data_IF_892444628186
#
_entry.id   IF_892444628186
#
_cell.length_a   1.000
_cell.length_b   1.000
_cell.length_c   1.000
_cell.angle_alpha   90.00
_cell.angle_beta   90.00
_cell.angle_gamma   90.00
#
_symmetry.space_group_name_H-M   'P 1'
#
loop_
_entity.id
_entity.type
_entity.pdbx_description
1 polymer ?
#
# COMPACT_ATOMS: atom_id res chain seq x y z
N UNK A 1 15.14 1.96 -7.93
CA UNK A 1 13.96 1.78 -7.09
C UNK A 1 14.18 1.86 -5.90
N UNK A 2 13.63 3.11 -4.96
CA UNK A 2 14.23 3.56 -3.88
C UNK A 2 13.66 2.40 -2.35
N UNK A 3 14.11 2.06 -1.99
CA UNK A 3 13.79 1.24 -0.48
C UNK A 3 12.55 1.54 -0.03
N UNK A 4 11.43 0.69 -0.83
CA UNK A 4 10.37 1.71 0.11
C UNK A 4 9.59 0.89 1.62
N UNK A 5 10.51 0.80 2.66
CA UNK A 5 9.76 0.43 3.60
C UNK A 5 9.14 0.69 4.18
N UNK A 6 8.90 2.38 3.57
CA UNK A 6 7.61 3.22 4.45
C UNK A 6 6.50 2.08 4.29
N UNK A 7 6.05 1.18 3.33
CA UNK A 7 5.12 0.19 3.35
C UNK A 7 4.98 -0.57 4.75
N UNK A 8 6.08 -1.17 5.51
CA UNK A 8 5.91 -1.69 6.51
C UNK A 8 5.39 -1.31 7.80
N UNK A 9 6.08 0.47 7.93
CA UNK A 9 6.08 1.16 8.89
C UNK A 9 4.43 0.64 9.92
N UNK A 10 3.77 1.11 9.16
CA UNK A 10 2.47 0.55 9.85
C UNK A 10 1.92 -0.64 10.64
N UNK A 11 2.34 -1.55 9.99
CA UNK A 11 2.42 -3.04 10.47
C UNK A 11 3.07 -3.34 11.79
N UNK A 12 4.59 -2.26 11.71
CA UNK A 12 5.31 -2.74 12.66
C UNK A 12 4.73 -2.30 13.77
N UNK A 13 4.40 -1.05 14.07
CA UNK A 13 3.86 -0.28 14.84
C UNK A 13 2.77 -0.98 15.44
N UNK A 14 1.74 -1.32 14.66
CA UNK A 14 0.20 -2.00 15.00
C UNK A 14 0.89 -3.41 16.26
N UNK A 15 1.64 -4.34 15.36
CA UNK A 15 2.10 -5.43 15.99
C UNK A 15 3.29 -5.17 17.41
N UNK A 16 3.79 -3.94 17.28
CA UNK A 16 4.80 -3.68 18.96
C UNK A 16 3.77 -2.55 19.33
N UNK A 17 2.81 -2.61 19.24
CA UNK A 17 1.35 -1.86 20.33
C UNK A 17 0.56 -3.11 20.48
N UNK A 18 0.34 -4.15 19.89
CA UNK A 18 -0.29 -5.42 20.45
C UNK A 18 0.64 -6.30 21.48
N UNK A 19 1.83 -6.24 21.12
CA UNK A 19 2.72 -6.68 22.36
C UNK A 19 2.44 -5.91 23.73
N UNK A 20 3.24 -4.77 23.22
CA UNK A 20 2.64 -4.32 24.71
C UNK A 20 1.60 -3.83 25.50
N UNK A 21 1.05 -3.58 24.60
CA UNK A 21 -1.08 -3.90 24.91
C UNK A 21 -1.20 -4.86 26.02
N UNK A 22 -0.46 -6.04 25.40
CA UNK A 22 -0.43 -7.60 25.99
C UNK A 22 0.14 -7.49 27.34
N UNK A 23 1.29 -7.22 27.42
CA UNK A 23 2.31 -7.26 28.57
C UNK A 23 1.32 -6.02 29.57
N UNK A 24 0.97 -5.21 29.10
CA UNK A 24 0.55 -3.85 29.71
C UNK A 24 -0.89 -4.29 30.73
N UNK A 25 -1.76 -5.40 30.06
CA UNK A 25 -2.77 -5.80 30.62
C UNK A 25 -2.27 -6.90 31.33
N UNK A 26 -1.38 -7.96 30.96
CA UNK A 26 -1.19 -8.73 32.03
C UNK A 26 -0.36 -8.38 33.31
N UNK A 27 0.22 -7.33 33.00
CA UNK A 27 1.06 -6.44 34.33
C UNK A 27 -0.15 -6.01 35.48
N UNK A 28 -0.92 -5.16 34.56
CA UNK A 28 -2.03 -4.83 35.08
C UNK A 28 -2.69 -6.04 36.56
N UNK A 29 -2.99 -6.99 35.39
CA UNK A 29 -3.69 -7.96 35.98
C UNK A 29 -2.83 -8.81 37.21
N UNK A 30 -1.45 -8.68 37.21
CA UNK A 30 -0.92 -9.52 37.90
C UNK A 30 -0.90 -8.74 39.41
N UNK A 31 -0.64 -6.68 39.41
CA UNK A 31 -0.61 -6.30 40.36
C UNK A 31 -1.82 -6.08 41.33
N UNK A 32 -3.26 -6.87 40.44
CA UNK A 32 -4.60 -6.46 40.89
C UNK A 32 -4.83 -7.99 41.87
N UNK A 33 -4.38 -9.33 41.09
CA UNK A 33 -4.71 -10.72 41.42
C UNK A 33 -3.92 -11.45 42.16
N UNK A 34 -2.32 -10.86 41.70
CA UNK A 34 -0.98 -11.44 42.46
C UNK A 34 -1.30 -12.61 41.67
N UNK A 35 -1.71 -12.89 40.55
CA UNK A 35 -1.32 -14.73 40.33
C UNK A 35 -1.86 -14.14 38.30
N UNK A 36 -1.05 -14.84 37.29
CA UNK A 36 -1.66 -15.10 35.94
C UNK A 36 -2.81 -15.90 35.64
N UNK A 37 -3.56 -16.23 36.36
CA UNK A 37 -4.68 -17.52 35.77
C UNK A 37 -5.45 -16.76 34.73
N UNK A 38 -4.87 -16.78 33.76
CA UNK A 38 -5.70 -16.35 32.25
C UNK A 38 -6.40 -17.95 31.64
N UNK A 39 -6.71 -18.31 31.98
CA UNK A 39 -7.69 -19.82 30.87
C UNK A 39 -8.45 -19.14 30.85
N UNK A 40 -8.63 -20.01 29.32
CA UNK A 40 -9.95 -19.45 28.13
C UNK A 40 -11.09 -19.68 28.95
N UNK A 41 -11.51 -19.84 30.07
CA UNK A 41 -12.95 -19.61 31.18
C UNK A 41 -12.79 -18.74 31.74
N UNK A 42 -11.63 -17.82 32.03
CA UNK A 42 -11.49 -16.26 33.18
C UNK A 42 -12.06 -15.46 32.08
N UNK A 43 -13.29 -14.81 32.67
CA UNK A 43 -13.69 -13.36 31.94
C UNK A 43 -12.69 -12.26 31.61
N UNK A 44 -11.28 -12.24 32.11
CA UNK A 44 -10.32 -11.21 31.81
C UNK A 44 -9.83 -11.93 30.83
N UNK A 45 -9.63 -13.31 30.32
CA UNK A 45 -9.44 -13.26 28.75
C UNK A 45 -9.96 -13.27 28.01
N UNK A 46 -11.10 -12.67 27.55
CA UNK A 46 -11.75 -12.28 26.87
C UNK A 46 -12.00 -10.77 26.77
N UNK A 47 -11.80 -10.58 27.85
CA UNK A 47 -11.59 -8.73 27.92
C UNK A 47 -10.28 -8.66 27.45
N UNK A 48 -9.03 -9.15 27.38
CA UNK A 48 -7.95 -8.66 26.82
C UNK A 48 -8.15 -9.23 24.92
N UNK A 49 -8.77 -9.90 24.93
CA UNK A 49 -9.00 -10.38 23.32
C UNK A 49 -10.05 -9.04 22.33
N UNK A 50 -10.65 -8.49 23.32
CA UNK A 50 -11.30 -7.22 23.08
C UNK A 50 -10.70 -6.24 23.41
N UNK A 51 -9.98 -5.69 24.25
CA UNK A 51 -8.80 -4.99 24.21
C UNK A 51 -7.92 -4.74 23.02
N UNK A 52 -7.55 -6.27 22.18
CA UNK A 52 -6.64 -6.07 21.08
C UNK A 52 -7.22 -5.92 20.07
N UNK A 53 -9.05 -6.44 19.72
CA UNK A 53 -9.62 -6.13 18.45
C UNK A 53 -9.95 -4.59 18.25
N UNK A 54 -10.50 -4.00 19.42
CA UNK A 54 -10.59 -2.62 19.68
C UNK A 54 -9.39 -1.70 19.33
N UNK A 55 -8.09 -2.31 19.65
CA UNK A 55 -7.07 -1.33 19.62
C UNK A 55 -6.64 -1.09 17.75
N UNK A 56 -6.79 -2.85 17.67
CA UNK A 56 -6.66 -2.62 16.04
C UNK A 56 -7.32 -1.59 15.40
N UNK A 57 -8.45 -1.85 15.73
CA UNK A 57 -9.79 -1.02 14.72
C UNK A 57 -9.36 0.88 15.06
N UNK A 58 -8.78 1.05 16.39
CA UNK A 58 -8.83 2.30 16.57
C UNK A 58 -7.38 2.72 15.93
N UNK A 59 -6.42 2.16 16.09
CA UNK A 59 -5.40 2.17 15.07
C UNK A 59 -5.29 2.27 13.80
N UNK A 60 -6.34 1.31 13.05
CA UNK A 60 -6.45 1.81 11.89
C UNK A 60 -7.63 3.04 11.05
N UNK A 61 -8.30 3.41 11.85
CA UNK A 61 -8.88 4.46 12.14
C UNK A 61 -8.17 5.92 11.85
N UNK A 62 -7.26 5.87 13.27
CA UNK A 62 -6.21 7.02 12.92
C UNK A 62 -5.27 7.20 12.14
N UNK A 63 -4.62 6.11 11.51
CA UNK A 63 -3.79 5.91 10.81
C UNK A 63 -3.88 6.66 9.29
N UNK A 64 -5.05 7.23 9.02
CA UNK A 64 -4.82 8.51 7.88
C UNK A 64 -3.66 9.89 7.81
N UNK A 65 -3.20 9.74 8.92
CA UNK A 65 -2.43 10.90 9.12
C UNK A 65 -0.94 10.67 9.46
N UNK A 66 -0.24 9.21 9.50
CA UNK A 66 0.72 8.61 9.18
C UNK A 66 1.59 8.92 8.25
N UNK A 67 1.54 9.16 7.09
CA UNK A 67 1.82 9.37 5.83
C UNK A 67 2.38 10.22 5.56
N UNK A 68 2.63 10.99 6.80
CA UNK A 68 3.78 12.76 5.63
C UNK A 68 4.92 12.48 7.44
N UNK A 69 5.86 11.86 6.21
CA UNK A 69 7.52 11.78 6.55
C UNK A 69 7.84 12.84 7.65
N UNK A 70 7.14 14.18 7.70
CA UNK A 70 7.28 15.57 8.37
C UNK A 70 6.52 15.80 9.45
N UNK A 71 6.02 14.46 10.28
CA UNK A 71 5.04 14.23 11.38
C UNK A 71 5.96 15.53 12.07
N UNK A 72 5.54 16.60 13.23
CA UNK A 72 6.23 16.75 14.52
C UNK A 72 6.06 15.63 15.24
N UNK A 73 6.80 15.74 16.59
CA UNK A 73 6.46 14.91 17.62
C UNK A 73 5.08 15.33 18.76
N UNK A 74 5.13 16.32 18.37
CA UNK A 74 3.48 16.68 19.06
C UNK A 74 2.14 16.24 18.54
N UNK A 75 2.45 16.37 17.02
CA UNK A 75 1.77 15.64 16.09
C UNK A 75 1.41 14.17 16.65
N UNK A 76 2.30 13.69 16.64
CA UNK A 76 2.97 11.98 17.20
C UNK A 76 1.71 11.92 18.39
N UNK A 77 2.20 12.35 19.35
CA UNK A 77 1.88 12.27 20.57
C UNK A 77 0.41 12.22 20.69
N UNK A 78 -0.24 13.75 20.31
CA UNK A 78 -1.76 14.19 19.99
C UNK A 78 -2.19 12.99 19.78
N UNK A 79 -1.99 12.23 18.58
CA UNK A 79 -2.60 10.93 18.05
C UNK A 79 -2.14 10.03 19.12
N UNK A 80 -1.12 9.66 19.67
CA UNK A 80 -1.53 8.37 20.44
C UNK A 80 -2.55 8.86 21.62
N UNK A 81 -2.64 9.55 22.15
CA UNK A 81 -3.45 10.24 22.98
C UNK A 81 -4.75 9.86 22.62
N UNK A 82 -5.13 10.47 21.38
CA UNK A 82 -6.57 10.42 20.89
C UNK A 82 -6.74 8.80 20.24
N UNK A 83 -5.91 7.77 20.00
CA UNK A 83 -6.01 6.91 20.18
C UNK A 83 -6.14 5.94 21.44
N UNK A 84 -5.61 6.47 22.45
CA UNK A 84 -5.55 6.00 23.93
C UNK A 84 -6.98 6.36 24.49
N UNK A 85 -7.53 7.02 24.56
CA UNK A 85 -8.96 8.07 24.84
C UNK A 85 -10.06 7.29 23.58
N UNK A 86 -9.75 7.26 22.91
CA UNK A 86 -10.81 6.24 21.46
C UNK A 86 -10.97 4.68 21.88
N UNK A 87 -9.82 4.60 22.33
CA UNK A 87 -9.77 3.11 23.00
C UNK A 87 -10.33 2.43 24.57
N UNK A 88 -9.82 3.65 25.50
CA UNK A 88 -10.77 3.40 26.81
C UNK A 88 -12.16 3.52 26.73
N UNK A 89 -12.44 5.04 25.42
CA UNK A 89 -14.00 5.17 25.28
C UNK A 89 -14.84 4.25 24.98
N UNK A 90 -14.22 3.36 23.86
CA UNK A 90 -14.70 1.99 23.48
C UNK A 90 -14.93 0.86 24.57
N UNK A 91 -14.31 0.63 25.17
CA UNK A 91 -14.04 -0.47 26.20
C UNK A 91 -15.05 -0.24 27.41
N UNK A 92 -15.07 1.04 27.97
CA UNK A 92 -15.67 1.27 28.54
C UNK A 92 -16.99 1.54 27.99
N UNK A 93 -17.80 1.66 27.21
CA UNK A 93 -19.25 1.86 26.55
C UNK A 93 -19.64 0.17 26.56
N UNK A 94 -18.27 -0.43 25.69
CA UNK A 94 -18.54 -2.29 26.10
C UNK A 94 -19.08 -2.64 27.05
N UNK A 95 -18.15 -2.43 27.86
CA UNK A 95 -18.52 -2.91 29.72
C UNK A 95 -19.90 -2.91 30.58
N UNK A 96 -20.04 -0.89 29.90
CA UNK A 96 -21.27 -0.71 30.05
C UNK A 96 -22.24 -1.79 29.83
N UNK A 97 -22.78 -1.53 28.35
CA UNK A 97 -23.77 -1.81 27.60
C UNK A 97 -23.75 -3.77 27.87
N UNK A 98 -22.60 -4.50 28.51
CA UNK A 98 -22.66 -5.55 29.16
C UNK A 98 -23.23 -5.58 30.01
N UNK A 99 -23.07 -4.77 30.99
CA UNK A 99 -23.55 -4.68 32.74
C UNK A 99 -22.29 -5.25 33.66
N UNK A 100 -20.67 -5.46 33.03
CA UNK A 100 -19.70 -5.95 33.58
C UNK A 100 -19.24 -5.67 34.62
N UNK A 101 -19.83 -5.56 35.94
CA UNK A 101 -19.55 -5.14 36.72
C UNK A 101 -18.23 -5.70 37.60
N UNK A 102 -18.28 -7.13 37.42
CA UNK A 102 -17.61 -7.77 37.86
C UNK A 102 -15.97 -7.66 37.48
N UNK A 103 -15.40 -6.83 37.00
CA UNK A 103 -14.29 -6.47 36.31
C UNK A 103 -13.58 -5.31 37.20
N UNK A 104 -12.45 -5.64 37.86
CA UNK A 104 -11.91 -4.41 38.63
C UNK A 104 -11.52 -3.40 37.31
N UNK A 105 -11.80 -2.37 38.54
CA UNK A 105 -11.50 -0.88 37.90
C UNK A 105 -10.02 -0.63 37.94
N UNK A 106 -9.65 -1.15 39.67
CA UNK A 106 -8.38 -0.47 39.31
C UNK A 106 -7.00 -1.94 38.35
N UNK A 107 -7.47 -3.02 38.13
CA UNK A 107 -6.74 -3.43 37.34
C UNK A 107 -6.62 -2.98 35.72
N UNK A 108 -8.17 -2.44 35.34
CA UNK A 108 -8.05 -1.33 34.10
C UNK A 108 -7.40 0.06 34.32
N UNK A 109 -7.15 0.65 35.51
CA UNK A 109 -6.16 1.93 35.44
C UNK A 109 -4.99 0.99 35.53
N UNK A 110 -4.08 0.00 35.85
CA UNK A 110 -3.20 -0.23 35.65
C UNK A 110 -2.96 -0.39 34.17
N UNK A 111 -3.67 -1.53 34.10
CA UNK A 111 -3.18 -1.73 32.21
C UNK A 111 -2.96 -0.59 31.50
N UNK A 112 -3.74 0.51 31.58
CA UNK A 112 -3.52 1.86 30.90
C UNK A 112 -2.91 2.52 31.43
N UNK A 113 -2.41 2.66 32.40
CA UNK A 113 -1.53 3.43 32.62
C UNK A 113 0.17 2.59 31.82
N UNK A 114 0.23 1.43 32.51
CA UNK A 114 1.07 0.72 31.59
C UNK A 114 1.24 1.43 29.96
N UNK A 115 -0.01 0.87 29.30
CA UNK A 115 0.00 0.88 28.08
C UNK A 115 0.21 2.16 27.45
N UNK A 116 -0.42 3.15 27.95
CA UNK A 116 0.17 4.38 27.94
C UNK A 116 1.67 4.93 28.05
N UNK A 117 1.80 4.44 28.59
CA UNK A 117 3.82 4.86 29.10
C UNK A 117 4.50 3.91 27.71
N UNK A 118 4.25 2.70 27.84
CA UNK A 118 4.81 1.72 26.96
C UNK A 118 4.44 2.14 24.87
N UNK A 119 3.00 2.32 24.93
CA UNK A 119 2.67 2.68 23.50
C UNK A 119 3.31 4.12 23.27
N UNK A 120 3.55 5.22 24.49
CA UNK A 120 4.15 6.46 24.33
C UNK A 120 5.87 6.53 23.68
N UNK A 121 6.21 5.73 24.35
CA UNK A 121 7.96 5.02 24.67
C UNK A 121 8.43 4.26 23.29
N UNK A 122 7.68 3.45 23.22
CA UNK A 122 7.65 2.72 21.53
C UNK A 122 7.59 3.63 20.38
N UNK A 123 6.57 4.48 20.22
CA UNK A 123 6.17 5.09 18.88
C UNK A 123 7.56 5.99 18.99
N UNK A 124 7.99 6.85 20.16
CA UNK A 124 8.72 7.90 20.25
C UNK A 124 10.00 7.26 19.78
N UNK A 125 10.54 6.43 20.36
CA UNK A 125 11.80 5.47 20.08
C UNK A 125 12.42 5.06 18.68
N UNK A 126 10.64 4.25 18.04
CA UNK A 126 10.96 4.16 16.56
C UNK A 126 10.98 5.21 15.76
N UNK A 127 10.61 6.14 16.33
CA UNK A 127 10.86 7.24 15.30
C UNK A 127 12.07 8.17 15.00
N UNK A 128 12.27 7.92 16.43
CA UNK A 128 13.94 8.77 16.75
C UNK A 128 15.06 7.43 15.86
N UNK A 129 14.44 6.66 15.85
CA UNK A 129 15.58 5.09 15.11
C UNK A 129 15.40 5.50 13.91
N UNK A 130 14.45 5.81 13.53
CA UNK A 130 13.87 5.84 12.04
C UNK A 130 14.40 7.45 10.65
N UNK A 131 13.77 8.41 11.75
CA UNK A 131 14.96 9.74 11.80
C UNK A 131 16.44 9.43 11.82
N UNK A 132 16.73 9.20 12.46
CA UNK A 132 18.70 8.58 12.79
C UNK A 132 19.16 7.50 11.49
N UNK A 133 18.34 6.68 11.24
CA UNK A 133 18.54 5.40 10.26
C UNK A 133 18.41 6.65 8.44
N UNK A 134 17.32 7.62 8.91
CA UNK A 134 17.22 8.07 7.17
C UNK A 134 18.26 9.69 6.90
N UNK A 135 19.14 9.93 8.60
CA UNK A 135 20.00 10.95 8.31
C UNK A 135 21.54 10.35 8.19
N UNK A 136 21.71 8.70 8.26
CA UNK A 136 22.63 8.25 7.67
C UNK A 136 22.46 7.99 6.17
N UNK A 137 22.02 8.35 5.51
CA UNK A 137 21.29 8.60 4.20
C UNK A 137 20.67 7.15 3.45
N UNK A 138 19.81 6.13 4.31
CA UNK A 138 19.22 5.13 3.90
C UNK A 138 17.48 5.30 4.28
N UNK A 139 16.61 4.82 3.38
CA UNK A 139 15.19 4.81 3.23
C UNK A 139 14.82 6.71 2.80
N UNK A 140 15.58 7.23 2.34
CA UNK A 140 14.86 8.19 1.21
C UNK A 140 14.69 8.23 -0.14
N UNK A 141 14.15 9.39 -0.39
CA UNK A 141 13.17 9.33 -1.80
C UNK A 141 13.64 10.80 -2.48
N UNK A 142 14.09 10.74 -3.91
CA UNK A 142 14.76 11.10 -4.79
C UNK A 142 13.60 12.41 -4.92
N UNK A 143 13.75 13.47 -5.02
CA UNK A 143 12.86 14.47 -5.78
C UNK A 143 13.67 15.59 -7.11
N UNK A 144 12.77 15.96 -7.88
CA UNK A 144 13.42 17.16 -8.57
C UNK A 144 12.34 18.49 -8.25
N UNK A 145 12.66 19.54 -8.45
CA UNK A 145 11.79 20.52 -8.43
C UNK A 145 12.13 20.95 -9.67
N UNK A 146 10.38 21.50 -10.84
CA UNK A 146 10.33 22.46 -12.03
C UNK A 146 9.99 23.72 -11.49
N UNK A 147 10.58 24.49 -11.89
CA UNK A 147 10.78 26.12 -11.85
C UNK A 147 11.74 26.39 -10.63
N UNK A 148 12.99 27.76 -10.95
CA UNK A 148 13.31 28.01 -9.90
C UNK A 148 12.47 29.52 -9.39
N UNK A 149 11.90 29.01 -8.36
CA UNK A 149 11.32 29.99 -7.86
C UNK A 149 11.63 29.99 -6.38
N UNK A 150 11.03 31.19 -5.48
CA UNK A 150 10.82 31.54 -3.87
C UNK A 150 10.58 30.25 -3.38
N UNK A 151 9.28 29.58 -3.65
CA UNK A 151 8.32 28.28 -3.54
C UNK A 151 9.32 27.36 -3.49
N UNK A 152 9.81 27.20 -4.49
CA UNK A 152 10.73 25.47 -4.91
C UNK A 152 12.01 25.73 -3.78
N UNK A 153 12.52 26.87 -3.96
CA UNK A 153 14.15 26.90 -3.09
C UNK A 153 13.70 26.84 -1.76
N UNK A 154 11.98 27.14 -1.02
CA UNK A 154 11.41 27.19 0.08
C UNK A 154 11.36 25.34 0.66
N UNK A 155 10.91 24.88 -0.47
CA UNK A 155 10.97 23.66 -0.30
C UNK A 155 12.20 22.95 -0.18
N UNK A 156 13.39 23.20 -1.15
CA UNK A 156 14.31 22.67 -1.00
C UNK A 156 15.05 22.88 0.28
N UNK A 157 15.17 24.47 0.89
CA UNK A 157 15.10 24.60 1.85
C UNK A 157 14.95 23.92 3.48
N UNK A 158 13.65 23.57 3.65
CA UNK A 158 13.12 22.80 4.25
C UNK A 158 13.56 21.07 4.75
N UNK A 159 13.68 20.78 3.52
CA UNK A 159 14.06 19.38 3.29
C UNK A 159 15.72 19.46 3.53
N UNK A 160 16.52 20.11 3.25
CA UNK A 160 17.93 20.71 3.64
C UNK A 160 18.10 20.86 5.07
N UNK A 161 17.07 21.41 5.94
CA UNK A 161 17.34 22.19 7.48
C UNK A 161 16.81 20.67 8.03
N UNK A 162 15.85 19.47 7.30
CA UNK A 162 15.33 18.63 8.08
C UNK A 162 16.03 17.12 7.41
N UNK A 163 17.41 16.68 7.29
CA UNK A 163 17.23 15.30 6.26
C UNK A 163 16.73 14.20 7.10
N UNK A 164 16.34 14.29 8.26
CA UNK A 164 15.73 13.16 9.01
C UNK A 164 13.97 13.02 8.59
N UNK A 165 13.47 13.75 7.40
CA UNK A 165 12.82 13.39 6.44
C UNK A 165 13.11 12.59 5.58
N UNK A 166 14.41 12.57 4.96
CA UNK A 166 14.80 11.52 4.16
C UNK A 166 14.31 11.86 2.94
N UNK A 167 14.65 13.38 2.31
CA UNK A 167 14.43 13.51 1.00
C UNK A 167 15.40 13.84 0.65
N UNK A 168 16.10 13.29 -0.42
CA UNK A 168 17.39 13.87 -1.68
C UNK A 168 16.98 14.60 -2.98
N UNK A 169 17.45 15.94 -2.58
CA UNK A 169 17.79 16.76 -4.19
C UNK A 169 18.08 16.14 -4.97
N UNK A 170 17.78 16.08 -6.42
CA UNK A 170 18.67 15.93 -7.49
C UNK A 170 19.09 16.99 -8.45
N UNK A 171 18.01 17.84 -8.24
CA UNK A 171 17.91 19.57 -9.26
C UNK A 171 16.86 20.14 -9.48
N UNK A 172 17.15 21.39 -9.89
CA UNK A 172 15.62 22.41 -10.63
C UNK A 172 15.90 22.19 -11.88
N UNK A 173 14.61 21.94 -12.65
CA UNK A 173 14.72 22.14 -14.09
C UNK A 173 14.06 23.67 -14.45
N UNK A 174 14.59 24.29 -15.12
CA UNK A 174 13.88 25.69 -15.21
C UNK A 174 14.50 26.27 -16.92
N UNK A 175 13.31 27.09 -17.82
CA UNK A 175 13.74 27.09 -18.76
C UNK A 175 14.60 28.35 -19.19
N UNK A 176 14.00 29.55 -18.05
CA UNK A 176 14.50 30.93 -18.05
C UNK A 176 15.65 31.55 -17.20
N UNK A 177 15.67 30.51 -16.38
CA UNK A 177 16.84 30.91 -15.23
C UNK A 177 18.29 30.61 -15.76
N UNK A 178 19.17 31.26 -15.61
CA UNK A 178 20.46 30.21 -15.39
C UNK A 178 21.40 30.60 -13.79
N UNK A 179 21.13 29.10 -13.60
CA UNK A 179 21.89 28.94 -11.96
C UNK A 179 22.48 27.57 -12.19
N UNK A 180 23.68 28.07 -11.28
CA UNK A 180 24.49 26.31 -10.97
C UNK A 180 23.92 24.75 -10.94
N UNK A 181 22.49 25.43 -10.11
CA UNK A 181 21.54 24.19 -9.30
C UNK A 181 20.82 23.39 -10.41
N UNK A 182 20.41 24.25 -11.07
CA UNK A 182 19.65 24.04 -12.49
C UNK A 182 20.41 22.74 -13.19
N UNK A 183 19.53 21.83 -13.45
CA UNK A 183 20.34 20.55 -14.24
C UNK A 183 20.18 20.56 -15.54
N UNK A 184 19.12 21.05 -16.01
CA UNK A 184 18.58 21.21 -17.27
C UNK A 184 17.51 21.82 -17.83
N UNK A 185 16.74 22.09 -19.02
CA UNK A 185 15.68 22.67 -19.28
C UNK A 185 14.50 21.70 -19.18
N UNK A 186 13.16 22.53 -18.96
CA UNK A 186 12.25 21.63 -18.59
C UNK A 186 11.99 20.28 -19.91
N UNK A 187 12.39 20.30 -20.66
CA UNK A 187 11.99 19.44 -21.89
C UNK A 187 13.24 17.85 -21.62
N UNK A 188 14.23 18.26 -20.78
CA UNK A 188 15.00 17.36 -20.43
C UNK A 188 14.65 16.48 -19.10
N UNK A 189 13.34 16.59 -18.29
CA UNK A 189 13.17 16.19 -17.44
C UNK A 189 12.65 14.77 -17.56
N UNK A 190 12.39 14.47 -19.12
CA UNK A 190 11.86 13.06 -19.56
C UNK A 190 13.37 12.11 -19.13
N UNK A 191 14.50 12.58 -20.04
CA UNK A 191 15.80 11.81 -19.69
C UNK A 191 16.62 11.48 -18.78
N UNK A 192 16.79 12.68 -18.00
CA UNK A 192 17.01 13.11 -16.57
C UNK A 192 16.17 11.68 -15.70
N UNK A 193 15.00 11.43 -15.59
CA UNK A 193 13.97 10.71 -14.68
C UNK A 193 14.46 8.88 -15.25
N UNK A 194 14.43 9.03 -16.53
CA UNK A 194 15.08 7.24 -17.25
C UNK A 194 16.15 7.10 -16.56
N UNK A 195 17.40 7.91 -16.71
CA UNK A 195 18.75 8.16 -15.96
C UNK A 195 19.17 7.78 -14.35
N UNK A 196 18.18 8.78 -13.89
CA UNK A 196 17.98 8.23 -12.47
C UNK A 196 16.60 8.01 -11.78
N UNK A 197 16.44 7.40 -10.67
CA UNK A 197 15.26 7.01 -9.71
C UNK A 197 14.88 8.30 -8.82
N UNK A 198 13.68 9.01 -10.15
CA UNK A 198 13.10 9.92 -9.44
C UNK A 198 11.78 9.55 -8.70
N UNK A 199 11.38 9.63 -7.56
CA UNK A 199 10.30 9.37 -6.70
C UNK A 199 9.04 10.46 -6.77
N UNK A 200 9.52 11.36 -6.68
CA UNK A 200 8.81 12.90 -6.52
C UNK A 200 9.22 13.65 -7.59
N UNK A 201 8.10 14.44 -8.05
CA UNK A 201 8.43 15.75 -9.21
C UNK A 201 7.39 17.03 -8.23
N UNK A 202 8.01 18.02 -7.60
CA UNK A 202 7.83 19.11 -7.66
C UNK A 202 7.33 19.97 -8.65
N UNK A 203 6.44 20.64 -8.40
CA UNK A 203 6.23 21.60 -9.79
C UNK A 203 5.87 22.94 -8.99
N UNK A 204 6.58 23.95 -9.20
CA UNK A 204 6.40 25.54 -8.56
C UNK A 204 6.32 26.33 -9.52
N UNK A 205 6.33 26.54 -10.60
CA UNK A 205 5.83 27.24 -11.34
C UNK A 205 4.36 27.95 -12.14
N UNK A 206 4.30 29.30 -11.37
CA UNK A 206 3.05 29.64 -11.86
C UNK A 206 2.64 29.54 -13.65
N UNK A 207 3.43 29.65 -14.28
CA UNK A 207 3.18 30.11 -15.64
C UNK A 207 3.82 28.86 -16.67
N UNK A 208 4.01 27.55 -16.01
CA UNK A 208 3.50 26.89 -17.34
C UNK A 208 2.32 26.63 -17.82
N UNK A 209 2.61 26.47 -19.36
CA UNK A 209 1.74 26.37 -20.46
C UNK A 209 1.24 25.21 -20.14
N UNK A 210 0.07 24.92 -20.03
CA UNK A 210 -1.49 24.00 -20.20
C UNK A 210 -0.97 22.62 -20.74
N UNK A 211 -0.72 22.72 -21.39
CA UNK A 211 0.42 21.26 -22.59
C UNK A 211 1.10 20.51 -21.60
N UNK A 212 2.25 21.45 -21.64
CA UNK A 212 3.35 21.15 -21.17
C UNK A 212 3.26 20.31 -19.47
N UNK A 213 2.49 21.23 -18.31
CA UNK A 213 1.88 20.03 -17.07
C UNK A 213 1.12 19.12 -17.84
N UNK A 214 0.14 18.74 -18.69
CA UNK A 214 -0.67 18.05 -19.10
C UNK A 214 0.72 16.39 -19.61
N UNK A 215 1.41 16.89 -20.32
CA UNK A 215 2.63 15.76 -20.56
C UNK A 215 3.13 15.44 -19.89
N UNK A 216 3.72 16.20 -18.84
CA UNK A 216 4.39 15.48 -17.76
C UNK A 216 3.50 14.93 -16.45
N UNK A 217 2.47 15.26 -16.33
CA UNK A 217 1.23 14.33 -15.91
C UNK A 217 1.40 12.93 -16.85
N UNK A 218 1.56 12.89 -17.91
CA UNK A 218 1.04 11.71 -18.69
C UNK A 218 2.38 10.87 -18.78
N UNK A 219 3.60 11.73 -18.24
CA UNK A 219 4.82 10.83 -17.89
C UNK A 219 5.27 10.47 -16.87
N UNK A 220 4.84 10.89 -15.98
CA UNK A 220 4.57 10.91 -14.84
C UNK A 220 3.95 9.51 -14.56
N UNK A 221 2.66 9.25 -14.77
CA UNK A 221 1.45 8.64 -14.74
C UNK A 221 1.87 7.26 -15.56
N UNK A 222 2.97 6.88 -16.43
CA UNK A 222 3.68 6.19 -17.04
C UNK A 222 4.77 5.80 -16.13
N UNK A 223 5.38 6.01 -15.71
CA UNK A 223 6.76 5.72 -14.79
C UNK A 223 6.22 5.68 -13.04
N UNK A 224 4.88 5.91 -12.86
CA UNK A 224 4.38 6.28 -11.81
C UNK A 224 5.13 6.79 -10.39
N UNK A 225 5.50 7.81 -11.34
CA UNK A 225 6.20 8.96 -10.23
C UNK A 225 5.05 9.34 -9.67
N UNK A 226 4.96 10.30 -8.20
CA UNK A 226 4.01 10.92 -7.86
C UNK A 226 4.80 12.90 -8.17
N UNK A 227 3.69 13.19 -8.76
CA UNK A 227 3.98 15.05 -8.81
C UNK A 227 2.52 15.65 -7.67
N UNK A 228 3.47 16.37 -7.32
CA UNK A 228 2.89 17.39 -6.52
C UNK A 228 3.20 18.84 -7.23
N UNK A 229 1.91 20.02 -6.95
CA UNK A 229 1.79 21.15 -6.99
C UNK A 229 2.27 22.04 -5.73
N UNK A 230 3.33 23.06 -5.77
CA UNK A 230 3.56 24.00 -5.21
C UNK A 230 1.78 24.90 -5.25
N UNK A 231 1.70 25.60 -4.33
CA UNK A 231 0.09 26.59 -4.75
C UNK A 231 0.33 27.37 -5.74
N UNK A 232 1.72 28.05 -6.15
CA UNK A 232 1.85 28.88 -7.30
C UNK A 232 1.64 28.49 -8.51
N UNK A 233 1.32 27.11 -8.52
CA UNK A 233 1.06 25.99 -9.78
C UNK A 233 -0.03 25.78 -9.68
N UNK A 234 -1.25 26.25 -9.24
CA UNK A 234 -2.68 25.48 -8.78
C UNK A 234 -3.43 26.06 -9.88
N UNK A 235 -3.11 26.79 -10.33
CA UNK A 235 -4.10 28.17 -11.56
C UNK A 235 -3.68 27.59 -12.57
N UNK A 236 -2.73 26.70 -12.75
CA UNK A 236 -2.83 25.87 -14.42
C UNK A 236 -3.26 24.93 -14.53
N UNK A 237 -4.00 24.08 -13.27
CA UNK A 237 -4.52 23.02 -13.40
C UNK A 237 -6.34 22.99 -13.40
N UNK A 238 -6.64 23.64 -14.85
CA UNK A 238 -8.11 23.39 -14.74
C UNK A 238 -8.97 21.88 -14.89
N UNK A 239 -9.75 22.00 -14.23
CA UNK A 239 -10.54 20.54 -14.68
C UNK A 239 -9.71 19.46 -14.04
N UNK A 240 -9.07 19.70 -12.81
CA UNK A 240 -8.87 18.18 -12.34
C UNK A 240 -9.03 18.69 -10.71
N UNK A 241 -9.46 17.14 -10.11
CA UNK A 241 -9.60 17.20 -8.68
C UNK A 241 -8.01 17.55 -8.00
N UNK A 242 -7.61 18.44 -7.19
CA UNK A 242 -6.68 18.42 -6.32
C UNK A 242 -7.06 18.37 -4.78
N UNK A 243 -6.07 17.65 -4.41
CA UNK A 243 -5.99 17.18 -3.22
C UNK A 243 -5.07 17.93 -2.40
N UNK A 244 -5.57 18.47 -1.43
CA UNK A 244 -4.51 19.73 -0.64
C UNK A 244 -3.74 18.79 0.17
N UNK A 245 -2.60 19.11 0.44
CA UNK A 245 -1.11 18.28 1.39
C UNK A 245 -0.54 19.45 2.12
N UNK A 246 -0.34 19.35 3.07
CA UNK A 246 0.49 20.71 4.06
C UNK A 246 1.72 20.02 4.38
N UNK A 247 2.70 20.68 4.30
CA UNK A 247 4.27 20.29 4.12
C UNK A 247 4.44 21.52 4.89
N UNK A 248 4.77 21.62 6.51
CA UNK A 248 5.13 22.74 7.46
C UNK A 248 4.16 23.55 7.06
N UNK A 249 4.74 24.95 6.57
CA UNK A 249 4.34 26.63 5.92
C UNK A 249 4.13 26.01 4.51
N UNK A 250 4.36 25.16 3.65
CA UNK A 250 4.06 24.95 2.42
C UNK A 250 2.79 23.89 2.06
N UNK A 251 2.11 24.84 1.14
CA UNK A 251 0.70 24.25 0.71
C UNK A 251 1.16 23.52 -0.86
N UNK A 252 0.85 22.00 -0.42
CA UNK A 252 0.97 21.14 -1.55
C UNK A 252 -0.28 21.04 -1.98
N UNK A 253 -0.51 20.72 -3.15
CA UNK A 253 -1.59 19.85 -3.97
C UNK A 253 -0.60 18.67 -4.74
N UNK A 254 -1.36 17.84 -4.30
CA UNK A 254 -1.90 16.01 -5.36
C UNK A 254 -2.67 15.71 -6.31
N UNK A 255 -2.16 16.07 -7.58
CA UNK A 255 -3.08 15.88 -8.65
C UNK A 255 -4.27 14.73 -8.73
N UNK A 256 -3.43 13.77 -7.86
CA UNK A 256 -4.33 12.44 -8.01
C UNK A 256 -4.35 11.77 -6.06
N UNK A 257 -5.41 11.56 -6.14
CA UNK A 257 -5.76 10.66 -4.85
C UNK A 257 -5.31 9.20 -5.27
N UNK A 258 -4.02 8.68 -5.08
CA UNK A 258 -3.44 7.23 -5.12
C UNK A 258 -4.74 6.10 -4.14
N UNK A 259 -5.62 4.79 -5.55
CA UNK A 259 -6.59 4.76 -4.72
C UNK A 259 -5.87 3.56 -3.27
N UNK A 260 -7.10 3.53 -2.69
CA UNK A 260 -6.21 2.56 -0.94
C UNK A 260 -5.33 3.06 -0.50
N UNK A 261 -5.62 4.98 -0.49
CA UNK A 261 -4.56 5.57 -0.05
C UNK A 261 -4.44 5.63 1.47
N UNK A 262 -6.22 5.36 1.95
CA UNK A 262 -5.74 5.41 3.18
C UNK A 262 -5.86 3.57 3.77
N UNK A 263 -5.24 3.63 5.14
CA UNK A 263 -5.41 2.19 5.62
C UNK A 263 -6.32 1.35 6.02
N UNK A 264 -7.40 1.89 6.69
CA UNK A 264 -8.79 1.57 6.93
C UNK A 264 -9.12 0.57 5.41
N UNK A 265 -9.39 1.26 4.43
CA UNK A 265 -9.75 0.79 3.20
C UNK A 265 -8.67 -0.60 2.83
N UNK A 266 -7.69 -0.55 3.20
CA UNK A 266 -6.79 -1.35 2.82
C UNK A 266 -6.43 -2.62 3.50
N UNK A 267 -6.85 -2.47 4.62
CA UNK A 267 -6.41 -3.50 5.72
C UNK A 267 -8.50 -4.02 5.77
N UNK A 268 -9.59 -3.41 5.59
CA UNK A 268 -10.20 -3.88 4.97
C UNK A 268 -10.60 -4.87 3.36
N UNK A 269 -9.70 -4.43 3.02
CA UNK A 269 -9.87 -4.75 1.47
C UNK A 269 -9.08 -6.05 1.42
N UNK A 270 -7.61 -5.81 2.99
CA UNK A 270 -7.10 -7.22 2.57
C UNK A 270 -7.50 -8.36 3.91
N UNK A 271 -8.17 -8.21 4.65
CA UNK A 271 -9.33 -8.90 5.19
C UNK A 271 -9.94 -9.29 4.44
N UNK A 272 -10.80 -8.91 3.68
CA UNK A 272 -11.88 -9.41 2.59
C UNK A 272 -11.07 -10.21 1.91
N UNK A 273 -9.77 -9.82 1.22
CA UNK A 273 -9.43 -11.08 0.41
C UNK A 273 -8.94 -12.28 0.83
N UNK A 274 -7.93 -11.85 2.49
CA UNK A 274 -7.95 -13.38 3.06
C UNK A 274 -9.04 -14.33 3.68
N UNK A 275 -10.11 -13.61 4.33
CA UNK A 275 -11.15 -14.60 4.20
C UNK A 275 -12.02 -15.08 3.34
N UNK A 276 -11.95 -14.18 2.20
CA UNK A 276 -12.68 -14.85 1.05
C UNK A 276 -11.84 -15.90 0.19
N UNK A 277 -10.45 -15.90 -0.17
CA UNK A 277 -9.39 -16.84 -0.73
C UNK A 277 -9.57 -17.99 0.78
N UNK A 278 -9.67 -17.88 1.42
CA UNK A 278 -9.49 -19.15 2.67
C UNK A 278 -10.48 -19.82 2.51
N UNK A 279 -11.83 -18.94 2.17
CA UNK A 279 -13.08 -20.03 2.03
C UNK A 279 -13.11 -20.72 0.93
N UNK A 280 -12.57 -20.18 -0.15
CA UNK A 280 -12.55 -20.48 -1.79
C UNK A 280 -11.67 -21.72 -1.33
N UNK A 281 -10.16 -21.46 -1.01
CA UNK A 281 -9.76 -22.82 -0.93
C UNK A 281 -10.09 -23.76 0.09
N UNK A 282 -10.60 -23.48 1.21
CA UNK A 282 -11.38 -24.37 2.04
C UNK A 282 -12.34 -25.42 1.51
N UNK A 283 -13.06 -25.14 0.44
CA UNK A 283 -14.53 -25.58 0.52
C UNK A 283 -14.70 -25.75 -0.99
N UNK A 284 -13.55 -24.64 -1.77
CA UNK A 284 -13.76 -25.53 -3.49
C UNK A 284 -12.60 -26.15 -3.72
N UNK A 285 -11.38 -25.45 -3.44
CA UNK A 285 -10.22 -26.00 -3.96
C UNK A 285 -9.45 -27.48 -3.23
N UNK A 286 -10.48 -27.74 -1.88
CA UNK A 286 -10.33 -29.04 -1.60
C UNK A 286 -10.39 -30.69 -1.94
N UNK A 287 -11.31 -30.21 -3.34
CA UNK A 287 -11.78 -31.19 -3.60
C UNK A 287 -11.65 -31.08 -5.12
N UNK A 288 -11.49 -29.84 -5.56
CA UNK A 288 -11.57 -29.60 -7.08
C UNK A 288 -10.07 -29.59 -7.62
N UNK A 289 -9.29 -29.25 -6.92
CA UNK A 289 -7.81 -29.61 -7.49
C UNK A 289 -7.16 -30.89 -7.79
N UNK A 290 -7.53 -31.93 -7.25
CA UNK A 290 -6.96 -32.98 -7.10
C UNK A 290 -7.69 -33.82 -8.28
N UNK A 291 -9.53 -33.16 -8.50
CA UNK A 291 -10.04 -34.09 -9.79
C UNK A 291 -9.56 -32.89 -10.93
N UNK A 292 -9.37 -31.99 -10.86
CA UNK A 292 -9.00 -31.00 -11.97
C UNK A 292 -7.64 -31.49 -12.59
N UNK A 293 -6.96 -31.97 -11.16
CA UNK A 293 -5.02 -31.98 -11.72
C UNK A 293 -5.01 -33.73 -12.00
N UNK A 294 -6.29 -34.55 -11.97
CA UNK A 294 -6.19 -36.01 -12.61
C UNK A 294 -6.70 -35.62 -13.65
N UNK A 295 -7.91 -35.03 -14.56
CA UNK A 295 -8.30 -34.82 -15.64
C UNK A 295 -6.77 -34.03 -16.78
N UNK A 296 -6.31 -32.88 -16.38
CA UNK A 296 -5.31 -32.18 -16.94
C UNK A 296 -3.86 -33.66 -16.93
N UNK A 297 -3.65 -34.14 -15.83
CA UNK A 297 -2.55 -35.34 -16.24
C UNK A 297 -2.88 -36.52 -17.23
N UNK A 298 -4.31 -36.51 -17.24
CA UNK A 298 -4.80 -38.10 -18.51
C UNK A 298 -5.03 -37.22 -19.43
N UNK A 299 -5.10 -35.77 -19.39
CA UNK A 299 -4.75 -35.29 -21.12
C UNK A 299 -4.09 -34.88 -21.86
N UNK A 300 -3.44 -34.51 -20.71
CA UNK A 300 -1.64 -34.03 -21.32
C UNK A 300 -0.48 -34.83 -20.42
N UNK A 301 0.70 -34.73 -20.57
CA UNK A 301 2.03 -35.24 -20.08
C UNK A 301 2.39 -33.73 -19.82
N UNK A 302 2.87 -33.42 -18.47
CA UNK A 302 3.32 -32.49 -17.77
C UNK A 302 2.53 -31.93 -16.49
N UNK A 303 3.22 -30.43 -15.64
CA UNK A 303 2.79 -30.37 -14.60
C UNK A 303 1.31 -29.94 -14.68
N UNK A 304 0.20 -29.81 -13.28
CA UNK A 304 -0.89 -29.73 -13.25
C UNK A 304 -1.08 -27.97 -13.57
N UNK A 305 -0.35 -26.97 -12.56
CA UNK A 305 -0.15 -26.18 -12.82
C UNK A 305 0.77 -25.17 -13.88
N UNK A 306 0.29 -24.36 -13.98
CA UNK A 306 0.92 -23.36 -15.23
C UNK A 306 1.47 -22.12 -14.57
N UNK A 307 2.56 -21.61 -14.37
CA UNK A 307 3.13 -20.18 -13.53
C UNK A 307 3.56 -19.01 -15.42
N UNK A 308 2.86 -18.36 -15.17
CA UNK A 308 3.73 -16.98 -15.74
C UNK A 308 3.70 -15.33 -15.05
N UNK A 309 4.83 -15.16 -15.55
CA UNK A 309 5.09 -13.40 -15.02
C UNK A 309 3.53 -13.08 -15.15
N UNK A 310 3.47 -11.55 -14.44
CA UNK A 310 2.47 -10.86 -14.81
C UNK A 310 3.31 -9.69 -13.71
N UNK A 311 2.57 -8.75 -14.46
CA UNK A 311 2.68 -7.09 -13.75
C UNK A 311 1.92 -6.83 -12.66
N UNK A 312 2.39 -6.51 -11.20
CA UNK A 312 1.99 -6.84 -9.92
C UNK A 312 1.69 -5.37 -10.00
N UNK A 313 1.01 -4.99 -8.45
CA UNK A 313 1.74 -3.91 -7.70
C UNK A 313 2.80 -2.89 -8.07
N UNK A 314 2.36 -1.55 -8.32
CA UNK A 314 3.96 -0.91 -8.39
C UNK A 314 4.92 -1.42 -9.25
N UNK A 315 3.74 -1.85 -10.28
CA UNK A 315 5.20 -2.11 -11.60
C UNK A 315 6.14 -3.41 -11.25
N UNK A 316 5.83 -4.08 -10.29
CA UNK A 316 6.65 -5.30 -9.68
C UNK A 316 5.73 -6.31 -10.09
N UNK A 317 6.69 -7.75 -10.65
CA UNK A 317 6.61 -8.83 -11.21
C UNK A 317 6.20 -9.91 -10.31
N UNK A 318 5.38 -10.66 -10.58
CA UNK A 318 4.87 -11.75 -9.59
C UNK A 318 4.51 -12.93 -10.71
N UNK A 319 4.81 -14.21 -10.15
CA UNK A 319 4.19 -15.27 -10.88
C UNK A 319 2.59 -15.48 -10.44
N UNK A 320 1.70 -15.44 -11.50
CA UNK A 320 0.59 -15.86 -11.53
C UNK A 320 0.52 -17.15 -11.79
N UNK A 321 -0.43 -18.00 -10.61
CA UNK A 321 -0.87 -19.24 -11.13
C UNK A 321 -2.08 -19.64 -11.70
N UNK A 322 -2.12 -20.80 -12.66
CA UNK A 322 -3.45 -20.95 -13.14
C UNK A 322 -3.02 -22.69 -13.81
N UNK A 323 -4.33 -23.54 -13.51
CA UNK A 323 -4.54 -24.28 -14.31
C UNK A 323 -3.85 -24.42 -15.67
N UNK A 324 -3.10 -25.73 -16.13
CA UNK A 324 -2.25 -26.00 -17.15
C UNK A 324 -3.80 -26.17 -18.30
N UNK A 325 -3.61 -25.25 -19.59
CA UNK A 325 -5.02 -25.50 -20.62
C UNK A 325 -3.87 -25.89 -21.54
N UNK A 326 -3.03 -25.87 -21.66
CA UNK A 326 -1.79 -26.27 -23.40
C UNK A 326 -1.48 -26.91 -23.18
N UNK A 327 -0.72 -27.88 -23.79
CA UNK A 327 0.21 -28.58 -24.16
C UNK A 327 1.72 -28.14 -23.83
N UNK A 328 2.66 -29.16 -23.10
CA UNK A 328 3.84 -27.88 -22.17
C UNK A 328 4.60 -27.67 -23.93
N UNK A 329 4.41 -26.31 -23.66
CA UNK A 329 5.58 -25.27 -25.36
C UNK A 329 6.34 -24.43 -24.54
N UNK A 330 7.57 -23.97 -25.93
CA UNK A 330 8.52 -22.25 -24.65
C UNK A 330 7.29 -21.35 -25.32
N UNK A 331 6.40 -21.28 -25.89
CA UNK A 331 6.05 -20.16 -26.91
C UNK A 331 5.10 -19.18 -25.63
N UNK A 332 4.76 -19.96 -24.19
CA UNK A 332 3.79 -19.88 -23.24
C UNK A 332 4.23 -18.06 -22.96
N UNK A 333 5.26 -17.50 -23.08
CA UNK A 333 5.89 -16.58 -22.37
C UNK A 333 5.76 -15.07 -23.60
N UNK A 334 5.62 -15.90 -24.54
CA UNK A 334 5.82 -14.76 -26.35
C UNK A 334 4.76 -14.39 -26.80
N UNK A 335 4.23 -15.85 -26.98
CA UNK A 335 2.88 -15.83 -27.83
C UNK A 335 1.39 -16.01 -27.33
N UNK A 336 0.26 -15.02 -27.22
CA UNK A 336 -0.94 -14.76 -26.50
C UNK A 336 -1.57 -15.77 -27.27
N UNK A 337 -2.48 -16.82 -26.54
CA UNK A 337 -2.99 -17.58 -27.43
C UNK A 337 -4.41 -17.22 -28.23
N UNK A 338 -4.68 -17.53 -29.57
CA UNK A 338 -5.51 -17.12 -30.40
C UNK A 338 -6.85 -17.94 -29.90
N UNK A 339 -8.36 -17.69 -31.00
CA UNK A 339 -8.94 -18.51 -30.97
C UNK A 339 -8.60 -19.25 -31.99
N UNK A 340 -9.28 -20.47 -31.56
CA UNK A 340 -8.83 -22.37 -31.83
C UNK A 340 -7.39 -22.46 -32.09
N UNK A 341 -6.39 -21.74 -31.34
CA UNK A 341 -4.95 -22.19 -31.36
C UNK A 341 -5.02 -23.77 -30.76
N UNK A 342 -3.99 -24.30 -31.72
CA UNK A 342 -3.71 -25.84 -31.85
C UNK A 342 -3.10 -26.37 -30.34
N UNK A 343 -2.50 -25.48 -29.32
CA UNK A 343 -1.84 -25.86 -28.30
C UNK A 343 -3.09 -26.15 -27.20
N UNK A 344 -4.03 -25.69 -27.38
CA UNK A 344 -5.11 -25.77 -26.20
C UNK A 344 -5.49 -27.13 -26.11
N UNK A 345 -5.38 -27.80 -25.10
CA UNK A 345 -6.01 -29.03 -24.98
C UNK A 345 -7.69 -29.03 -25.28
N UNK A 346 -8.32 -30.54 -25.02
CA UNK A 346 -9.96 -30.28 -25.36
C UNK A 346 -10.41 -29.95 -23.64
N UNK A 347 -9.48 -30.69 -23.06
CA UNK A 347 -10.11 -30.41 -21.27
C UNK A 347 -9.69 -28.54 -21.13
N UNK A 348 -8.44 -28.44 -21.79
CA UNK A 348 -7.75 -26.95 -21.42
C UNK A 348 -9.38 -26.05 -22.42
N UNK A 349 -9.64 -26.09 -23.30
CA UNK A 349 -11.08 -25.36 -24.02
C UNK A 349 -11.51 -25.24 -22.87
N UNK A 350 -12.67 -26.03 -22.23
CA UNK A 350 -13.49 -26.47 -21.10
C UNK A 350 -13.31 -25.55 -20.17
N UNK A 351 -11.90 -25.61 -19.63
CA UNK A 351 -11.42 -24.53 -18.17
C UNK A 351 -11.57 -23.02 -18.73
N UNK A 352 -11.02 -22.97 -20.02
CA UNK A 352 -11.18 -21.51 -19.96
C UNK A 352 -11.97 -20.83 -20.01
N UNK A 353 -13.37 -21.59 -21.34
CA UNK A 353 -14.28 -21.27 -20.88
C UNK A 353 -15.03 -20.71 -19.83
N UNK A 354 -15.06 -21.71 -18.90
CA UNK A 354 -15.84 -21.89 -17.42
C UNK A 354 -14.96 -20.68 -16.56
N UNK A 355 -13.69 -20.58 -17.21
CA UNK A 355 -12.78 -19.35 -16.21
C UNK A 355 -11.95 -20.57 -14.80
N UNK A 356 -12.27 -21.78 -14.89
CA UNK A 356 -11.58 -22.63 -13.61
C UNK A 356 -10.46 -22.90 -13.78
N UNK A 357 -9.76 -22.66 -15.06
CA UNK A 357 -8.26 -21.99 -15.01
C UNK A 357 -7.68 -20.69 -14.14
N UNK A 358 -8.36 -20.18 -13.87
CA UNK A 358 -7.91 -19.05 -13.40
C UNK A 358 -7.92 -19.40 -11.72
N UNK A 359 -8.58 -20.19 -11.14
CA UNK A 359 -9.05 -20.76 -9.77
C UNK A 359 -7.88 -20.79 -8.98
N UNK A 360 -6.57 -21.16 -9.37
CA UNK A 360 -5.52 -21.21 -8.59
C UNK A 360 -5.00 -19.87 -8.32
N UNK A 361 -5.35 -18.71 -8.53
CA UNK A 361 -5.08 -17.56 -8.47
C UNK A 361 -5.68 -16.90 -6.81
N UNK A 362 -6.51 -17.74 -6.52
CA UNK A 362 -6.66 -17.67 -5.05
C UNK A 362 -5.37 -18.00 -4.08
N UNK A 363 -4.97 -19.06 -4.46
CA UNK A 363 -3.54 -18.94 -3.50
C UNK A 363 -2.15 -17.39 -3.78
N UNK A 364 -2.75 -17.01 -5.27
CA UNK A 364 -2.11 -15.81 -5.25
C UNK A 364 -2.69 -15.00 -4.29
N UNK A 365 -3.91 -14.81 -4.16
CA UNK A 365 -4.94 -13.61 -3.37
C UNK A 365 -3.99 -13.43 -2.06
N UNK A 366 -4.35 -15.09 -1.34
CA UNK A 366 -3.77 -15.47 0.01
C UNK A 366 -2.55 -15.08 0.05
N UNK A 367 -1.41 -15.46 -0.96
CA UNK A 367 -0.23 -14.85 -0.20
C UNK A 367 0.29 -13.37 -0.65
N UNK A 368 -0.85 -12.85 -1.28
CA UNK A 368 -0.86 -11.14 -1.04
C UNK A 368 -0.61 -10.53 -1.99
N UNK A 369 -0.10 -11.39 -3.32
CA UNK A 369 0.47 -10.70 -4.70
C UNK A 369 -0.54 -10.12 -6.04
N UNK A 370 -2.07 -11.27 -5.39
CA UNK A 370 -3.72 -10.21 -6.13
C UNK A 370 -4.09 -10.08 -5.16
N UNK A 371 -5.58 -9.72 -5.47
CA UNK A 371 -6.61 -9.36 -4.80
C UNK A 371 -7.69 -10.14 -5.18
N UNK A 372 -8.75 -10.38 -4.49
CA UNK A 372 -10.35 -10.87 -5.54
C UNK A 372 -10.60 -9.94 -6.72
N UNK A 373 -10.82 -8.69 -6.59
CA UNK A 373 -11.33 -7.78 -6.78
C UNK A 373 -10.24 -6.54 -7.67
N UNK A 374 -10.03 -6.48 -8.16
CA UNK A 374 -8.64 -5.86 -8.93
C UNK A 374 -8.32 -5.58 -10.35
N UNK A 375 -7.69 -4.72 -11.18
CA UNK A 375 -7.63 -4.77 -12.38
C UNK A 375 -6.81 -5.80 -12.85
N UNK A 376 -7.50 -6.57 -14.24
CA UNK A 376 -6.81 -7.96 -14.78
C UNK A 376 -5.23 -7.97 -14.74
N UNK A 377 -4.36 -8.89 -14.63
CA UNK A 377 -2.75 -8.88 -14.31
C UNK A 377 -2.45 -9.24 -15.89
N UNK A 378 -2.05 -8.21 -16.80
CA UNK A 378 -1.24 -8.26 -18.13
C UNK A 378 -0.11 -9.26 -17.69
N UNK A 379 0.63 -9.65 -19.12
CA UNK A 379 1.51 -10.37 -19.21
C UNK A 379 2.98 -8.94 -19.72
N UNK A 380 3.94 -9.24 -19.52
CA UNK A 380 5.12 -7.62 -19.27
C UNK A 380 4.91 -7.27 -20.60
N UNK A 381 4.82 -8.25 -21.84
CA UNK A 381 5.03 -7.61 -23.12
C UNK A 381 3.78 -6.76 -23.39
N UNK A 382 2.49 -7.33 -22.85
CA UNK A 382 1.27 -6.27 -23.16
C UNK A 382 1.23 -4.87 -22.30
N UNK A 383 2.33 -5.38 -20.83
CA UNK A 383 2.23 -3.88 -20.08
C UNK A 383 3.14 -3.06 -20.88
N UNK A 384 4.31 -3.05 -21.21
CA UNK A 384 5.29 -2.37 -21.70
C UNK A 384 4.72 -2.25 -23.41
N UNK A 385 3.58 -2.55 -24.05
CA UNK A 385 3.29 -2.19 -25.21
C UNK A 385 1.96 -0.63 -24.73
N UNK A 386 1.18 -1.47 -23.99
CA UNK A 386 0.12 -0.50 -23.85
C UNK A 386 0.29 1.28 -22.70
N UNK A 387 1.68 0.55 -21.99
CA UNK A 387 2.29 1.86 -21.19
C UNK A 387 2.44 2.71 -22.31
N UNK A 388 2.62 2.77 -23.68
CA UNK A 388 3.00 3.86 -24.57
C UNK A 388 1.83 4.32 -24.95
N UNK A 389 0.74 3.48 -25.67
CA UNK A 389 -0.49 3.50 -26.26
C UNK A 389 -1.69 3.89 -25.51
N UNK A 390 -1.74 3.84 -24.12
CA UNK A 390 -2.72 3.84 -23.73
C UNK A 390 -2.49 5.41 -22.53
N UNK A 391 -3.34 5.89 -22.60
CA UNK A 391 -3.52 7.00 -21.41
C UNK A 391 -3.29 6.55 -20.01
N UNK A 392 -2.61 7.10 -19.14
CA UNK A 392 -2.78 6.47 -17.28
C UNK A 392 -3.21 4.49 -17.72
N UNK A 393 -2.22 4.12 -18.46
CA UNK A 393 -2.65 2.60 -18.52
C UNK A 393 -1.47 2.41 -17.04
N UNK A 394 -0.56 2.77 -16.74
CA UNK A 394 0.08 2.37 -15.67
C UNK A 394 -0.42 2.77 -14.23
N UNK A 395 -1.05 3.59 -14.03
CA UNK A 395 -1.94 4.03 -12.79
C UNK A 395 -3.12 2.71 -12.07
N UNK A 396 -3.51 1.72 -13.16
CA UNK A 396 -3.75 0.11 -12.71
C UNK A 396 -2.70 -0.40 -11.73
N UNK A 397 -1.39 -0.13 -11.97
CA UNK A 397 -0.37 -0.39 -11.22
C UNK A 397 0.16 -0.30 -9.86
N UNK A 398 -1.26 0.91 -9.48
CA UNK A 398 -0.80 0.95 -7.89
C UNK A 398 -1.61 0.44 -7.06
N UNK A 399 -2.73 -0.35 -7.42
CA UNK A 399 -3.21 -1.08 -6.90
C UNK A 399 -2.95 -3.10 -7.29
N UNK A 400 -3.33 -3.88 -5.91
CA UNK A 400 -2.89 -5.45 -6.52
C UNK A 400 -3.97 -5.74 -7.83
N UNK A 401 -3.44 -6.68 -8.91
CA UNK A 401 -3.93 -6.97 -9.65
C UNK A 401 -5.24 -8.07 -9.06
N UNK A 402 -6.80 -8.11 -9.56
CA UNK A 402 -7.65 -8.92 -9.24
C UNK A 402 -7.71 -10.31 -9.99
N UNK A 403 -8.24 -11.49 -9.62
CA UNK A 403 -8.67 -12.11 -10.20
C UNK A 403 -10.11 -11.68 -11.00
N UNK A 404 -11.43 -11.01 -10.65
CA UNK A 404 -12.04 -10.32 -11.01
C UNK A 404 -11.84 -8.89 -11.24
N UNK A 405 -12.77 -8.20 -12.07
CA UNK A 405 -12.69 -6.94 -12.39
C UNK A 405 -13.95 -6.15 -13.43
N UNK A 406 -13.78 -5.02 -12.93
CA UNK A 406 -15.26 -4.47 -13.39
C UNK A 406 -15.33 -4.37 -15.19
N UNK A 407 -13.98 -4.55 -16.11
CA UNK A 407 -13.92 -5.02 -17.31
C UNK A 407 -14.33 -6.23 -16.96
N UNK A 408 -13.63 -7.16 -16.39
CA UNK A 408 -13.87 -8.57 -17.00
C UNK A 408 -15.48 -8.83 -16.77
N UNK A 409 -16.45 -8.54 -15.96
CA UNK A 409 -17.25 -8.11 -14.74
C UNK A 409 -18.41 -7.94 -16.46
N UNK A 410 -17.94 -6.99 -16.90
CA UNK A 410 -18.73 -6.44 -18.47
C UNK A 410 -18.27 -6.95 -20.09
N UNK A 411 -17.60 -8.26 -19.68
CA UNK A 411 -17.43 -9.12 -20.65
C UNK A 411 -15.94 -8.60 -22.08
N UNK A 412 -15.16 -7.75 -20.96
CA UNK A 412 -13.95 -7.61 -21.84
C UNK A 412 -12.61 -8.04 -21.18
N UNK A 413 -12.40 -9.26 -21.97
CA UNK A 413 -11.83 -10.24 -21.68
C UNK A 413 -10.03 -10.31 -22.60
#
# INVERSE_FOLDING_TARGET
MANQYSKFLHPIYLLGDLILLNIAFLLGYYLQFSNLDLFIFNPYFFLLIFFNIVWIFVSVLLDNQEKNRVATDMAITKKIVKALALHLAAIATILLFVKATYFSRLQLVYSYSFFGAFVLTWRLAFIYTLRAYRKKGYNFRFYIIVGFNEQGQSLKRLYDKHPEFGYRFLGYFDNQVNNSLIKGKIDNIQEFVKENDVDEIYCSVSDMEKPFVKNLMKFADQNLIRIKLLASSVQNVNNQRLYPAQLGNLSLFAIRKEPLSDSFSRLSKRIFDIVFSSLVILLVHSWLIPIIGLLIKLDSKGPVFFRQKRTGRDGKDFWCLKFRTMKVNNDSDTKQATKNDSRITKLGAFLRKSSIDELPQFFNTLMGNMSVVGPRPHMLKHTEYYSQEVEKFMVRHLVKPGITGLAQTKGFR
#
